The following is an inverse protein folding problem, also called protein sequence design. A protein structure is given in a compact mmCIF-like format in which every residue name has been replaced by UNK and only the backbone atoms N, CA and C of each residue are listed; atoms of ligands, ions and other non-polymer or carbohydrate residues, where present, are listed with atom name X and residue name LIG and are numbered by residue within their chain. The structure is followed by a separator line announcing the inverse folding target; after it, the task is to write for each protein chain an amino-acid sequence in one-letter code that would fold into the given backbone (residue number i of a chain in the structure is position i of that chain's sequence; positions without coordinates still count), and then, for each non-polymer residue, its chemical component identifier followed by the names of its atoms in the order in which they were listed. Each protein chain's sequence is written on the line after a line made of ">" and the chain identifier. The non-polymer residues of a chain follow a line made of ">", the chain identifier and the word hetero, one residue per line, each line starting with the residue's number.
data_IF_708148561637
#
_entry.id   IF_708148561637
#
_cell.length_a   1.000
_cell.length_b   1.000
_cell.length_c   1.000
_cell.angle_alpha   90.00
_cell.angle_beta   90.00
_cell.angle_gamma   90.00
#
_symmetry.space_group_name_H-M   'P 1'
#
loop_
_entity.id
_entity.type
_entity.pdbx_description
1 polymer ?
#
# COMPACT_ATOMS: atom_id res chain seq x y z
N UNK A 1 8.81 26.13 -38.08
CA UNK A 1 8.95 25.80 -38.94
C UNK A 1 9.63 24.16 -38.55
N UNK A 2 8.39 23.80 -39.43
CA UNK A 2 8.57 21.46 -39.73
C UNK A 2 7.49 20.82 -39.27
N UNK A 3 6.20 21.06 -39.72
CA UNK A 3 5.26 20.40 -39.73
C UNK A 3 5.49 18.87 -40.36
N UNK A 4 5.34 17.52 -39.46
CA UNK A 4 4.92 16.32 -40.72
C UNK A 4 3.78 15.71 -39.70
N UNK A 5 2.81 16.01 -40.22
CA UNK A 5 2.05 15.09 -40.02
C UNK A 5 2.14 13.45 -40.64
N UNK A 6 1.86 12.37 -39.80
CA UNK A 6 2.10 11.09 -40.09
C UNK A 6 0.89 10.09 -40.49
N UNK A 7 0.05 10.33 -41.06
CA UNK A 7 -0.97 9.89 -41.16
C UNK A 7 -1.11 8.42 -40.77
N UNK A 8 -2.47 7.92 -39.96
CA UNK A 8 -2.50 6.11 -39.64
C UNK A 8 -4.02 6.21 -40.47
N UNK A 9 -3.28 4.96 -41.46
CA UNK A 9 -4.31 4.28 -42.19
C UNK A 9 -4.89 3.28 -41.63
N UNK A 10 -6.17 3.28 -41.74
CA UNK A 10 -6.86 2.52 -40.73
C UNK A 10 -6.75 0.95 -41.72
N UNK A 11 -7.07 -0.47 -41.29
CA UNK A 11 -6.89 -1.36 -42.25
C UNK A 11 -8.21 -2.00 -41.23
N UNK A 12 -9.59 -2.24 -41.69
CA UNK A 12 -10.35 -3.29 -41.01
C UNK A 12 -9.85 -4.55 -41.92
N UNK A 13 -10.22 -5.29 -41.43
CA UNK A 13 -10.34 -6.90 -41.21
C UNK A 13 -11.00 -7.65 -40.17
N UNK A 14 -12.40 -7.53 -40.95
CA UNK A 14 -13.21 -7.98 -40.51
C UNK A 14 -13.13 -9.74 -40.65
N UNK A 15 -13.04 -10.85 -39.45
CA UNK A 15 -13.46 -12.16 -39.53
C UNK A 15 -13.99 -12.57 -39.00
N UNK A 16 -15.17 -13.00 -39.33
CA UNK A 16 -16.31 -14.05 -38.36
C UNK A 16 -16.27 -15.05 -38.19
N UNK A 17 -15.89 -15.91 -37.01
CA UNK A 17 -16.11 -17.05 -36.76
C UNK A 17 -17.05 -17.43 -35.16
N UNK A 18 -18.20 -17.80 -36.18
CA UNK A 18 -18.79 -18.24 -34.81
C UNK A 18 -18.37 -20.18 -34.70
N UNK A 19 -18.52 -20.30 -33.24
CA UNK A 19 -18.84 -21.72 -33.13
C UNK A 19 -19.54 -21.50 -31.74
N UNK A 20 -20.58 -22.50 -31.75
CA UNK A 20 -21.28 -22.51 -30.20
C UNK A 20 -20.34 -23.54 -29.66
N UNK A 21 -20.31 -23.68 -28.34
CA UNK A 21 -19.44 -24.51 -27.62
C UNK A 21 -19.87 -24.32 -25.76
N UNK A 22 -20.82 -24.70 -25.23
CA UNK A 22 -21.17 -25.68 -24.12
C UNK A 22 -20.71 -24.99 -22.88
N UNK A 23 -21.75 -25.40 -22.18
CA UNK A 23 -22.22 -24.96 -20.43
C UNK A 23 -21.24 -26.34 -19.67
N UNK A 24 -21.19 -25.22 -19.09
CA UNK A 24 -19.74 -26.24 -17.89
C UNK A 24 -20.09 -25.46 -16.38
N UNK A 25 -21.05 -26.15 -15.46
CA UNK A 25 -21.19 -25.77 -14.13
C UNK A 25 -20.51 -26.33 -13.73
N UNK A 26 -19.07 -25.72 -13.12
CA UNK A 26 -18.45 -26.54 -12.37
C UNK A 26 -18.37 -25.22 -10.89
N UNK A 27 -18.98 -25.93 -10.16
CA UNK A 27 -19.25 -25.63 -8.56
C UNK A 27 -17.75 -26.51 -7.91
N UNK A 28 -16.96 -25.18 -7.53
CA UNK A 28 -15.56 -25.97 -6.74
C UNK A 28 -15.03 -24.41 -6.26
N UNK A 29 -15.16 -23.78 -4.98
CA UNK A 29 -14.45 -23.98 -4.23
C UNK A 29 -13.19 -23.20 -4.33
N UNK A 30 -12.66 -22.14 -3.38
CA UNK A 30 -11.70 -22.27 -2.59
C UNK A 30 -10.46 -22.37 -3.82
N UNK A 31 -9.50 -21.19 -4.07
CA UNK A 31 -8.38 -21.00 -4.19
C UNK A 31 -8.39 -19.50 -3.76
N UNK A 32 -7.74 -18.99 -2.67
CA UNK A 32 -7.13 -18.04 -2.01
C UNK A 32 -6.01 -17.94 -2.66
N UNK A 33 -6.12 -17.36 -3.82
CA UNK A 33 -4.79 -16.76 -4.77
C UNK A 33 -4.70 -15.55 -4.14
N UNK A 34 -4.31 -15.44 -3.22
CA UNK A 34 -3.72 -14.22 -2.67
C UNK A 34 -2.85 -13.32 -3.84
N UNK A 35 -3.66 -12.24 -4.81
CA UNK A 35 -2.74 -12.07 -6.31
C UNK A 35 -1.92 -10.54 -5.50
N UNK A 36 -0.53 -11.05 -4.94
CA UNK A 36 0.50 -10.08 -4.98
C UNK A 36 0.23 -9.41 -5.88
N UNK A 37 -0.41 -8.44 -6.18
CA UNK A 37 -0.17 -7.17 -7.37
C UNK A 37 0.61 -6.04 -6.55
N UNK A 38 1.97 -7.16 -6.62
CA UNK A 38 3.07 -5.68 -6.84
C UNK A 38 2.66 -4.70 -7.34
N UNK A 39 1.62 -3.55 -7.50
CA UNK A 39 1.48 -2.78 -8.20
C UNK A 39 2.82 -1.50 -8.29
N UNK A 40 3.53 -1.26 -8.46
CA UNK A 40 4.26 -0.46 -8.58
C UNK A 40 3.26 0.84 -9.18
N UNK A 41 3.24 1.67 -7.69
CA UNK A 41 2.46 2.92 -7.83
C UNK A 41 2.74 3.81 -6.48
N UNK A 42 2.81 4.68 -6.70
CA UNK A 42 3.47 5.37 -5.42
C UNK A 42 3.26 4.92 -3.87
N UNK A 43 4.12 4.60 -3.33
CA UNK A 43 4.30 3.90 -2.46
C UNK A 43 3.92 4.76 -0.96
N UNK A 44 2.59 3.91 -0.71
CA UNK A 44 1.23 4.58 0.46
C UNK A 44 2.80 5.00 1.59
N UNK A 45 3.06 5.32 2.12
CA UNK A 45 3.93 6.51 3.50
C UNK A 45 2.38 6.24 4.71
N UNK A 46 2.86 5.36 5.61
CA UNK A 46 2.08 6.31 6.73
C UNK A 46 2.96 6.41 7.87
N UNK A 47 2.64 7.72 8.18
CA UNK A 47 3.86 8.74 9.23
C UNK A 47 3.09 8.20 10.46
N UNK A 48 4.50 7.79 11.11
CA UNK A 48 3.72 7.38 12.85
C UNK A 48 4.37 8.60 13.49
N UNK A 49 3.91 8.59 14.74
CA UNK A 49 4.73 9.99 15.87
C UNK A 49 4.21 8.86 17.30
N UNK A 50 5.73 9.02 17.93
CA UNK A 50 5.34 8.25 19.16
C UNK A 50 6.71 8.46 20.21
N UNK A 51 6.38 8.12 21.05
CA UNK A 51 7.19 8.30 22.62
C UNK A 51 7.80 7.29 22.88
N UNK A 52 9.04 6.79 22.11
CA UNK A 52 9.48 5.50 22.69
C UNK A 52 10.87 5.27 23.86
N UNK A 53 9.85 5.97 25.04
CA UNK A 53 9.87 5.62 26.28
C UNK A 53 9.62 4.78 27.74
N UNK A 54 8.38 4.05 26.55
CA UNK A 54 7.37 3.08 27.78
C UNK A 54 7.40 1.79 27.26
N UNK A 55 8.51 1.01 27.92
CA UNK A 55 8.29 -0.11 27.46
C UNK A 55 7.15 -1.18 29.07
N UNK A 56 6.56 -2.16 27.81
CA UNK A 56 7.25 -2.80 26.96
C UNK A 56 6.19 -2.45 25.84
N UNK A 57 5.47 -1.46 25.61
CA UNK A 57 4.84 -0.47 24.87
C UNK A 57 5.00 -0.17 23.56
N UNK A 58 6.32 0.71 24.19
CA UNK A 58 7.19 1.31 22.84
C UNK A 58 8.46 1.73 23.41
N UNK A 59 9.71 0.93 22.74
CA UNK A 59 11.00 1.56 23.11
C UNK A 59 11.51 1.60 22.24
N UNK A 60 13.02 1.41 22.43
CA UNK A 60 14.04 1.43 21.64
C UNK A 60 15.13 -0.05 22.14
N UNK A 61 15.24 -0.41 21.49
CA UNK A 61 16.20 -2.39 22.05
C UNK A 61 17.60 -1.62 21.88
N UNK A 62 18.43 -2.33 22.29
CA UNK A 62 19.80 -2.53 22.81
C UNK A 62 20.41 -1.88 21.18
N UNK A 63 19.48 -2.05 20.01
CA UNK A 63 20.19 -1.82 18.57
C UNK A 63 19.73 -0.33 18.23
N UNK A 64 19.00 0.33 18.95
CA UNK A 64 18.14 1.14 18.55
C UNK A 64 17.37 1.51 17.46
N UNK A 65 16.30 0.32 17.37
CA UNK A 65 15.35 -0.25 17.03
C UNK A 65 14.18 -0.05 17.74
N UNK A 66 13.02 0.74 17.09
CA UNK A 66 11.94 1.07 17.64
C UNK A 66 11.18 -0.22 17.74
N UNK A 67 10.74 -0.81 19.29
CA UNK A 67 9.83 -2.42 19.75
C UNK A 67 8.60 -2.10 20.44
N UNK A 68 8.22 -3.02 20.69
CA UNK A 68 7.30 -3.70 21.51
C UNK A 68 6.01 -3.27 20.59
N UNK A 69 4.87 -3.19 21.34
CA UNK A 69 3.13 -3.83 21.27
C UNK A 69 2.66 -2.88 20.67
N UNK A 70 3.04 -1.52 20.78
CA UNK A 70 2.77 -0.59 19.61
C UNK A 70 3.56 -0.55 18.53
N UNK A 71 4.72 -0.79 18.14
CA UNK A 71 5.04 -0.79 16.94
C UNK A 71 4.63 -2.48 16.04
N UNK A 72 4.24 -3.46 16.78
CA UNK A 72 4.03 -4.57 16.21
C UNK A 72 2.42 -4.30 15.79
N UNK A 73 1.65 -3.62 16.65
CA UNK A 73 0.20 -3.32 16.10
C UNK A 73 0.46 -2.43 14.83
N UNK A 74 1.14 -0.97 14.85
CA UNK A 74 1.31 -0.88 13.45
C UNK A 74 2.12 -0.88 12.35
N UNK A 75 2.91 -2.19 12.56
CA UNK A 75 3.24 -2.97 10.89
C UNK A 75 2.01 -3.28 10.77
N UNK A 76 1.42 -4.17 11.45
CA UNK A 76 0.19 -5.01 11.22
C UNK A 76 -0.80 -4.09 10.59
N UNK A 77 -1.05 -3.07 11.13
CA UNK A 77 -1.86 -1.85 10.23
C UNK A 77 -1.64 -1.52 9.16
N UNK A 78 -0.53 -1.22 8.81
CA UNK A 78 -0.04 -0.88 7.68
C UNK A 78 0.28 -1.73 6.88
N UNK A 79 0.66 -3.04 7.06
CA UNK A 79 0.51 -4.42 6.04
C UNK A 79 -1.02 -4.44 5.76
N UNK A 80 -1.87 -4.42 6.55
CA UNK A 80 -3.25 -4.67 5.65
C UNK A 80 -3.81 -3.20 4.71
N UNK A 81 -3.03 -1.90 5.06
CA UNK A 81 -3.66 -0.61 4.13
C UNK A 81 -2.12 -0.78 3.04
N UNK A 82 -1.56 -1.67 2.94
CA UNK A 82 -0.15 -1.58 1.68
C UNK A 82 0.53 -0.32 2.15
N UNK A 83 0.61 -0.10 3.38
CA UNK A 83 1.65 1.25 3.52
C UNK A 83 3.12 0.82 4.20
N UNK A 84 4.41 1.67 3.62
CA UNK A 84 5.61 1.78 4.89
C UNK A 84 5.38 2.49 5.72
N UNK A 85 5.47 2.29 6.74
CA UNK A 85 6.08 3.27 8.07
C UNK A 85 7.21 3.89 7.74
N UNK A 86 6.93 5.38 8.21
CA UNK A 86 7.69 6.31 8.31
C UNK A 86 7.33 6.73 10.14
N UNK A 87 8.27 6.37 11.09
CA UNK A 87 8.21 6.29 12.33
C UNK A 87 8.92 7.64 12.69
N UNK A 88 8.26 8.68 13.33
CA UNK A 88 9.03 9.78 14.39
C UNK A 88 8.80 9.66 15.84
N UNK A 89 10.15 9.74 16.45
CA UNK A 89 10.03 10.05 18.35
C UNK A 89 9.75 11.53 18.39
N UNK A 90 8.83 11.56 19.04
CA UNK A 90 8.68 12.56 19.62
C UNK A 90 7.94 13.12 21.01
N UNK A 91 7.70 13.93 22.07
CA UNK A 91 7.75 13.73 22.84
C UNK A 91 5.88 13.97 22.87
N UNK A 92 4.98 12.82 23.98
CA UNK A 92 3.78 12.81 24.36
C UNK A 92 2.95 14.44 24.24
N UNK A 93 3.84 15.63 24.31
CA UNK A 93 2.92 17.28 24.25
C UNK A 93 3.49 17.93 22.95
N UNK A 94 4.03 16.81 21.87
CA UNK A 94 4.07 17.29 20.68
C UNK A 94 3.23 16.61 19.88
N UNK A 95 1.96 15.58 19.94
CA UNK A 95 1.46 14.15 19.44
C UNK A 95 0.50 15.69 18.49
N UNK A 96 -0.64 15.97 19.21
CA UNK A 96 -1.82 16.73 18.83
C UNK A 96 -1.01 18.15 17.61
N UNK A 97 -0.36 18.87 18.00
CA UNK A 97 0.47 19.52 17.28
C UNK A 97 1.14 18.76 16.13
N UNK A 98 1.52 17.53 16.03
CA UNK A 98 2.24 17.35 14.92
C UNK A 98 0.86 16.50 13.63
N UNK A 99 -0.34 15.95 14.08
CA UNK A 99 -0.99 15.68 13.86
C UNK A 99 -2.39 16.91 13.18
N UNK A 100 -1.83 18.19 13.87
CA UNK A 100 -3.02 19.20 13.34
C UNK A 100 -1.80 19.53 11.95
N UNK A 101 -0.80 19.76 12.37
CA UNK A 101 0.08 20.09 10.92
C UNK A 101 0.58 19.21 10.38
N UNK A 102 -0.11 18.00 10.17
CA UNK A 102 -0.27 16.88 8.85
C UNK A 102 1.41 16.86 9.16
N UNK A 103 2.30 16.40 10.11
CA UNK A 103 3.59 16.26 9.96
C UNK A 103 3.91 14.74 10.43
N UNK A 104 2.62 14.04 11.01
CA UNK A 104 2.27 12.55 11.33
C UNK A 104 0.87 12.45 10.49
N UNK A 105 0.52 10.77 10.71
CA UNK A 105 -1.06 10.87 10.07
C UNK A 105 -1.69 10.19 11.41
N UNK A 106 -0.51 9.37 12.34
CA UNK A 106 -1.16 9.02 13.34
C UNK A 106 -0.09 9.72 14.54
N UNK A 107 -0.61 8.81 15.62
CA UNK A 107 0.20 8.98 17.05
C UNK A 107 -0.38 8.05 17.92
#
# INVERSE_FOLDING_TARGET
>A
MGRTALKITLAVAMAAGLLLGVSGCGKSAETEKQASASKAGAEKVLRVGGEATYPPFLFKDEHGHYVGFEMDLIKAVAKEIGAEIAYTDMPFSQFMTAVENKKVDVV
#
